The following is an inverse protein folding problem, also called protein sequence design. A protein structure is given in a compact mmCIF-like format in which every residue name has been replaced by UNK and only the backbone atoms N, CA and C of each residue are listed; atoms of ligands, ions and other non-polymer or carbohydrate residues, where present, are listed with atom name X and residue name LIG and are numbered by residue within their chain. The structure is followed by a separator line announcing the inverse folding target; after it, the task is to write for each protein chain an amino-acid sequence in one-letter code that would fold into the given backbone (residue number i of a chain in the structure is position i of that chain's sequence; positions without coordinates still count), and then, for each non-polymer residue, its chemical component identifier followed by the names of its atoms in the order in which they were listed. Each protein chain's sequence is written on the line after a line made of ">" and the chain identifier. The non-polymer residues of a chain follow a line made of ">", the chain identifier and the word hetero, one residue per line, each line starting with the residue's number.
data_IF_544474836731
#
_entry.id   IF_544474836731
#
_cell.length_a   1.000
_cell.length_b   1.000
_cell.length_c   1.000
_cell.angle_alpha   90.00
_cell.angle_beta   90.00
_cell.angle_gamma   90.00
#
_symmetry.space_group_name_H-M   'P 1'
#
loop_
_entity.id
_entity.type
_entity.pdbx_description
1 polymer ?
#
# COMPACT_ATOMS: atom_id res chain seq x y z
N UNK A 1 -32.60 -31.13 -30.53
CA UNK A 1 -32.33 -29.33 -29.86
C UNK A 1 -31.62 -29.98 -28.70
N UNK A 2 -29.90 -29.13 -29.29
CA UNK A 2 -29.45 -29.01 -28.03
C UNK A 2 -29.85 -27.52 -26.99
N UNK A 3 -29.69 -27.64 -25.58
CA UNK A 3 -29.66 -27.17 -24.47
C UNK A 3 -28.40 -26.41 -24.90
N UNK A 4 -28.28 -24.82 -25.15
CA UNK A 4 -26.74 -24.10 -25.03
C UNK A 4 -27.32 -23.63 -23.41
N UNK A 5 -26.38 -23.93 -22.47
CA UNK A 5 -25.87 -23.72 -21.01
C UNK A 5 -25.10 -22.60 -21.35
N UNK A 6 -25.99 -21.00 -21.09
CA UNK A 6 -25.04 -20.23 -21.36
C UNK A 6 -24.92 -19.81 -19.92
N UNK A 7 -23.41 -19.76 -19.89
CA UNK A 7 -22.39 -19.34 -18.42
C UNK A 7 -23.25 -18.42 -17.73
N UNK A 8 -23.54 -18.22 -16.46
CA UNK A 8 -23.79 -16.87 -15.62
C UNK A 8 -22.81 -16.09 -15.84
N UNK A 9 -23.54 -14.88 -16.09
CA UNK A 9 -23.00 -13.50 -16.68
C UNK A 9 -22.13 -12.97 -15.56
N UNK A 10 -20.56 -13.20 -15.45
CA UNK A 10 -19.32 -12.76 -14.57
C UNK A 10 -20.43 -11.69 -13.67
N UNK A 11 -20.37 -11.38 -12.97
CA UNK A 11 -20.82 -10.71 -12.07
C UNK A 11 -20.02 -9.35 -12.91
N UNK A 12 -20.55 -8.88 -13.55
CA UNK A 12 -19.45 -7.49 -14.12
C UNK A 12 -18.63 -6.79 -13.29
N UNK A 13 -17.32 -5.89 -12.82
CA UNK A 13 -16.89 -5.32 -11.99
C UNK A 13 -17.39 -4.19 -12.94
N UNK A 14 -18.38 -3.22 -12.02
CA UNK A 14 -18.74 -1.88 -12.05
C UNK A 14 -17.75 -1.13 -11.47
N UNK A 15 -17.45 -0.22 -12.52
CA UNK A 15 -16.91 1.15 -12.19
C UNK A 15 -17.57 1.92 -11.16
N UNK A 16 -16.64 2.31 -9.94
CA UNK A 16 -16.88 2.61 -8.90
C UNK A 16 -16.36 4.10 -8.48
N UNK A 17 -17.43 5.02 -8.17
CA UNK A 17 -16.96 6.26 -8.07
C UNK A 17 -17.03 6.78 -6.54
N UNK A 18 -16.08 7.20 -5.68
CA UNK A 18 -16.09 7.45 -4.32
C UNK A 18 -15.30 9.04 -4.08
N UNK A 19 -16.00 10.20 -3.51
CA UNK A 19 -14.98 11.26 -3.08
C UNK A 19 -14.38 10.86 -1.39
N UNK A 20 -13.00 10.94 -1.67
CA UNK A 20 -12.17 11.44 -0.33
C UNK A 20 -12.38 12.48 -0.07
N UNK A 21 -12.93 12.46 1.28
CA UNK A 21 -12.41 14.01 2.38
C UNK A 21 -11.36 13.35 3.11
N UNK A 22 -10.76 14.55 3.50
CA UNK A 22 -9.38 14.79 4.93
C UNK A 22 -9.49 15.69 5.20
N UNK A 23 -9.74 16.05 6.53
CA UNK A 23 -9.00 17.61 6.90
C UNK A 23 -8.28 17.48 8.29
N UNK A 24 -7.37 17.96 8.40
CA UNK A 24 -6.47 18.03 9.24
C UNK A 24 -6.10 19.68 9.82
N UNK A 25 -6.33 19.27 11.45
CA UNK A 25 -6.05 20.21 11.92
C UNK A 25 -4.99 20.49 13.04
N UNK A 26 -3.92 21.05 13.26
CA UNK A 26 -3.02 21.16 13.75
C UNK A 26 -3.06 22.27 14.66
N UNK A 27 -3.04 22.18 16.20
CA UNK A 27 -2.59 23.34 17.48
C UNK A 27 -1.83 22.97 18.15
N UNK A 28 -0.77 23.67 18.16
CA UNK A 28 0.60 24.29 18.94
C UNK A 28 0.57 25.62 19.60
N UNK A 29 1.16 25.12 21.31
CA UNK A 29 1.38 26.15 22.26
C UNK A 29 2.90 25.75 22.61
N UNK A 30 3.82 26.59 22.59
CA UNK A 30 5.00 26.30 23.47
C UNK A 30 6.02 27.05 22.95
N UNK A 31 7.44 26.95 23.64
CA UNK A 31 8.88 27.20 23.25
C UNK A 31 9.45 27.81 21.60
N UNK A 32 9.42 28.10 21.59
CA UNK A 32 10.10 28.64 20.35
C UNK A 32 11.54 29.24 20.29
N UNK A 33 12.53 28.21 19.81
CA UNK A 33 14.02 28.96 19.61
C UNK A 33 14.36 29.01 18.18
N UNK A 34 14.79 30.03 17.52
CA UNK A 34 15.29 30.54 16.17
C UNK A 34 16.80 31.02 16.24
N UNK A 35 17.90 30.60 16.66
CA UNK A 35 18.95 31.10 16.46
C UNK A 35 19.42 31.54 17.83
N UNK A 36 19.33 33.14 18.00
CA UNK A 36 19.57 33.67 19.26
C UNK A 36 17.92 34.00 19.60
N UNK A 37 17.18 33.97 19.35
CA UNK A 37 15.68 34.52 19.52
C UNK A 37 15.37 33.22 20.64
N UNK A 38 14.33 33.70 21.27
CA UNK A 38 13.86 32.67 22.04
C UNK A 38 12.49 33.60 22.47
N UNK A 39 11.90 32.63 22.42
CA UNK A 39 9.86 33.22 22.56
C UNK A 39 9.13 31.76 22.91
N UNK A 40 7.97 32.19 23.36
CA UNK A 40 6.47 31.12 23.00
C UNK A 40 5.83 31.40 21.39
N UNK A 41 5.13 30.53 21.23
CA UNK A 41 4.59 30.37 19.78
C UNK A 41 3.19 29.95 20.44
N UNK A 42 2.67 30.69 19.48
CA UNK A 42 0.94 29.48 18.81
C UNK A 42 0.42 29.31 18.01
N UNK A 43 -0.15 28.52 17.24
CA UNK A 43 0.17 28.13 15.89
C UNK A 43 -1.16 27.54 16.07
N UNK A 44 -1.80 27.52 14.69
CA UNK A 44 -3.23 27.08 14.39
C UNK A 44 -2.89 26.83 12.55
N UNK A 45 -2.95 25.52 12.11
CA UNK A 45 -3.12 25.66 11.21
C UNK A 45 -4.42 24.29 10.64
N UNK A 46 -4.86 24.53 9.45
CA UNK A 46 -5.65 23.50 8.56
C UNK A 46 -5.50 23.31 7.21
N UNK A 47 -5.58 22.03 6.81
CA UNK A 47 -5.46 21.47 5.50
C UNK A 47 -6.68 20.94 5.48
N UNK A 48 -7.25 21.24 4.11
CA UNK A 48 -8.41 20.21 3.88
C UNK A 48 -8.47 19.55 2.38
N UNK A 49 -8.76 18.58 1.53
CA UNK A 49 -8.50 17.88 0.99
C UNK A 49 -9.67 17.33 0.38
N UNK A 50 -10.24 17.53 -0.37
CA UNK A 50 -11.48 16.74 -1.62
C UNK A 50 -11.18 16.15 -2.85
N UNK A 51 -11.28 14.57 -3.19
CA UNK A 51 -11.18 14.41 -4.60
C UNK A 51 -11.93 13.32 -4.53
N UNK A 52 -12.07 12.88 -6.50
CA UNK A 52 -13.09 11.80 -6.89
C UNK A 52 -12.05 10.74 -6.92
N UNK A 53 -12.47 9.76 -6.68
CA UNK A 53 -10.94 8.33 -7.09
C UNK A 53 -12.42 7.33 -7.38
N UNK A 54 -11.71 6.37 -8.59
CA UNK A 54 -12.30 5.76 -9.43
C UNK A 54 -11.33 4.17 -9.03
N UNK A 55 -12.06 3.38 -9.21
CA UNK A 55 -12.51 1.89 -9.03
C UNK A 55 -13.21 1.24 -10.36
N UNK A 56 -12.39 0.16 -10.69
CA UNK A 56 -12.64 -0.66 -11.78
C UNK A 56 -14.33 -1.64 -11.27
N UNK A 57 -14.14 -1.58 -9.64
CA UNK A 57 -14.62 -3.01 -8.98
C UNK A 57 -14.01 -3.93 -8.92
N UNK A 58 -12.63 -4.25 -9.46
CA UNK A 58 -11.82 -5.70 -9.76
C UNK A 58 -11.52 -5.68 -7.83
N UNK A 59 -11.54 -7.10 -7.32
CA UNK A 59 -11.08 -7.07 -5.92
C UNK A 59 -9.54 -7.26 -5.88
N UNK A 60 -8.91 -6.63 -5.30
CA UNK A 60 -7.15 -7.56 -5.25
C UNK A 60 -7.35 -8.56 -3.74
N UNK A 61 -6.81 -9.34 -3.90
CA UNK A 61 -5.93 -10.40 -2.60
C UNK A 61 -4.95 -9.79 -2.08
N UNK A 62 -4.52 -8.64 -2.39
CA UNK A 62 -3.50 -8.00 -1.52
C UNK A 62 -4.07 -6.29 -1.55
N UNK A 63 -3.28 -5.60 -0.63
CA UNK A 63 -3.32 -4.28 -0.36
C UNK A 63 -1.80 -3.85 -0.57
N UNK A 64 -1.83 -2.59 -2.16
CA UNK A 64 -0.31 -2.50 -2.61
C UNK A 64 0.00 -1.50 -1.65
N UNK A 65 -1.13 -0.72 -0.88
CA UNK A 65 -0.15 0.31 0.29
C UNK A 65 0.08 -0.24 1.47
N UNK A 66 0.05 -1.26 1.52
CA UNK A 66 0.36 -2.07 3.07
C UNK A 66 1.65 -2.62 2.63
N UNK A 67 2.89 -1.57 3.44
CA UNK A 67 3.90 -2.24 3.83
C UNK A 67 4.24 -3.41 4.19
N UNK A 68 3.54 -4.23 4.94
CA UNK A 68 3.37 -5.43 5.53
C UNK A 68 2.92 -6.63 4.95
N UNK A 69 1.97 -6.13 4.47
CA UNK A 69 1.30 -6.99 3.04
C UNK A 69 2.01 -8.11 2.66
N UNK A 70 3.27 -7.18 1.88
CA UNK A 70 4.00 -8.76 1.11
C UNK A 70 4.77 -9.59 2.11
N UNK A 71 5.35 -9.05 3.51
CA UNK A 71 5.65 -9.95 4.66
C UNK A 71 4.36 -10.81 5.18
N UNK A 72 3.42 -10.91 4.87
CA UNK A 72 2.25 -11.37 5.42
C UNK A 72 2.37 -12.48 4.38
N UNK A 73 2.09 -12.21 2.85
CA UNK A 73 2.14 -13.19 2.19
C UNK A 73 3.19 -14.02 2.00
N UNK A 74 4.81 -13.48 2.00
CA UNK A 74 5.87 -14.45 2.32
C UNK A 74 5.59 -15.55 3.25
N UNK A 75 5.18 -14.77 4.45
CA UNK A 75 4.62 -15.72 5.38
C UNK A 75 3.77 -16.92 5.09
N UNK A 76 2.89 -16.75 4.63
CA UNK A 76 1.55 -17.68 4.02
C UNK A 76 2.18 -18.45 3.16
N UNK A 77 3.32 -18.06 2.49
CA UNK A 77 3.42 -18.46 1.23
C UNK A 77 4.27 -19.62 1.94
N UNK A 78 5.30 -19.51 2.56
CA UNK A 78 6.21 -20.40 3.37
C UNK A 78 5.12 -21.21 4.27
N UNK A 79 3.68 -20.96 5.00
CA UNK A 79 3.08 -21.52 5.45
C UNK A 79 2.40 -22.48 4.99
N UNK A 80 2.14 -22.74 3.84
CA UNK A 80 1.12 -23.07 2.69
C UNK A 80 2.91 -24.39 1.95
N UNK A 81 3.56 -23.71 1.28
CA UNK A 81 4.54 -24.86 1.34
C UNK A 81 5.42 -25.68 2.52
N UNK A 82 5.29 -25.48 4.00
CA UNK A 82 5.24 -26.07 5.13
C UNK A 82 4.48 -27.24 5.57
N UNK A 83 2.85 -27.15 4.92
CA UNK A 83 2.11 -27.90 4.55
C UNK A 83 1.92 -29.16 3.43
N UNK A 84 2.39 -28.50 2.50
CA UNK A 84 2.17 -29.46 1.82
C UNK A 84 3.84 -30.29 1.69
N UNK A 85 4.98 -30.18 2.73
CA UNK A 85 5.89 -30.92 2.86
C UNK A 85 5.85 -31.92 3.76
N UNK A 86 5.16 -32.72 4.00
CA UNK A 86 4.25 -33.54 4.98
C UNK A 86 4.07 -34.87 3.93
N UNK A 87 3.31 -34.24 2.98
CA UNK A 87 2.97 -35.05 1.61
C UNK A 87 4.32 -36.06 0.61
N UNK A 88 5.25 -35.21 0.81
CA UNK A 88 6.89 -35.68 0.27
C UNK A 88 7.51 -36.25 1.27
N UNK A 89 6.87 -37.73 1.89
CA UNK A 89 7.40 -38.04 3.02
C UNK A 89 9.09 -39.07 2.69
N UNK A 90 9.86 -37.85 2.01
CA UNK A 90 11.48 -37.75 2.55
C UNK A 90 11.88 -36.74 2.07
N UNK A 91 12.40 -36.11 3.71
CA UNK A 91 13.43 -34.86 3.68
C UNK A 91 14.13 -35.00 2.69
N UNK A 92 14.57 -33.79 2.25
CA UNK A 92 15.80 -33.53 0.98
C UNK A 92 16.76 -33.86 1.80
N UNK A 93 17.17 -34.99 1.31
CA UNK A 93 18.19 -35.70 1.46
C UNK A 93 19.60 -34.63 1.74
N UNK A 94 20.61 -34.49 2.26
CA UNK A 94 21.54 -33.62 2.74
C UNK A 94 22.65 -33.17 1.19
N UNK A 95 22.60 -34.69 1.10
CA UNK A 95 23.43 -34.59 -0.28
C UNK A 95 22.52 -33.91 -2.04
N UNK A 96 20.91 -34.29 -1.85
CA UNK A 96 20.28 -32.75 -2.40
C UNK A 96 20.25 -31.46 -2.41
N UNK A 97 20.39 -31.02 -1.27
CA UNK A 97 20.64 -29.97 -1.07
C UNK A 97 21.81 -29.45 -1.25
N UNK A 98 23.25 -30.47 -1.22
CA UNK A 98 24.11 -29.71 -1.69
C UNK A 98 24.50 -29.80 -3.16
N UNK A 99 23.71 -30.71 -4.07
CA UNK A 99 23.69 -30.90 -5.26
C UNK A 99 22.84 -29.77 -6.21
N UNK A 100 22.08 -29.15 -5.35
CA UNK A 100 21.48 -27.60 -5.94
C UNK A 100 22.34 -27.13 -5.47
N UNK A 101 22.75 -26.82 -4.61
CA UNK A 101 23.86 -25.38 -4.63
C UNK A 101 25.06 -25.57 -5.58
N UNK A 102 25.52 -26.78 -5.86
CA UNK A 102 26.74 -27.08 -6.79
C UNK A 102 26.25 -26.44 -7.75
N UNK A 103 24.84 -27.24 -8.62
CA UNK A 103 24.29 -26.88 -9.70
C UNK A 103 23.42 -25.50 -9.82
N UNK A 104 23.98 -24.61 -8.81
CA UNK A 104 23.19 -23.26 -8.94
C UNK A 104 24.57 -22.55 -8.95
N UNK A 105 25.63 -22.49 -8.44
CA UNK A 105 27.35 -22.27 -8.69
C UNK A 105 27.49 -22.21 -10.08
N UNK A 106 27.53 -23.43 -10.78
CA UNK A 106 27.68 -23.92 -12.16
C UNK A 106 27.00 -23.36 -12.78
N UNK A 107 25.59 -22.79 -12.69
CA UNK A 107 24.79 -21.84 -13.73
C UNK A 107 25.36 -20.46 -13.24
N UNK A 108 25.90 -19.94 -12.75
CA UNK A 108 26.30 -18.31 -12.21
C UNK A 108 27.81 -18.71 -12.91
N UNK A 109 28.59 -19.53 -12.70
CA UNK A 109 29.69 -19.43 -13.99
C UNK A 109 29.95 -19.57 -15.47
N UNK A 110 28.42 -20.26 -16.00
CA UNK A 110 28.35 -20.56 -17.42
C UNK A 110 27.69 -19.05 -17.91
N UNK A 111 26.61 -18.55 -17.03
CA UNK A 111 25.71 -17.46 -17.57
C UNK A 111 26.31 -16.46 -17.30
N UNK A 112 27.54 -16.12 -16.15
CA UNK A 112 27.43 -15.07 -15.71
C UNK A 112 26.65 -13.54 -14.94
N UNK A 113 26.63 -12.89 -15.71
CA UNK A 113 25.72 -12.26 -15.38
C UNK A 113 24.32 -11.57 -16.57
N UNK A 114 24.39 -12.78 -17.30
CA UNK A 114 23.30 -12.93 -18.21
C UNK A 114 22.04 -12.78 -17.72
N UNK A 115 21.01 -12.46 -17.71
CA UNK A 115 19.65 -12.74 -16.98
C UNK A 115 18.85 -13.67 -17.95
N UNK A 116 18.82 -13.54 -19.08
CA UNK A 116 18.55 -14.01 -20.51
C UNK A 116 19.31 -15.66 -20.39
N UNK A 117 20.75 -15.75 -20.31
CA UNK A 117 21.21 -17.36 -19.93
C UNK A 117 20.62 -17.67 -18.51
N UNK A 118 20.22 -16.94 -17.55
CA UNK A 118 20.27 -17.64 -15.95
C UNK A 118 18.70 -18.14 -16.20
N UNK A 119 17.80 -17.38 -17.09
CA UNK A 119 16.06 -17.78 -16.74
C UNK A 119 15.95 -18.67 -17.75
N UNK A 120 17.09 -19.26 -19.05
CA UNK A 120 16.57 -20.08 -20.06
C UNK A 120 17.20 -21.51 -19.50
N UNK A 121 18.75 -21.52 -18.49
CA UNK A 121 19.17 -22.80 -17.86
C UNK A 121 18.15 -22.92 -16.81
N UNK A 122 18.20 -22.00 -15.90
CA UNK A 122 17.02 -22.36 -14.81
C UNK A 122 15.84 -22.75 -15.35
N UNK A 123 14.90 -22.50 -15.93
CA UNK A 123 14.47 -22.92 -16.84
C UNK A 123 14.15 -24.40 -17.48
N UNK A 124 15.52 -24.54 -18.05
CA UNK A 124 15.68 -26.36 -18.46
C UNK A 124 15.97 -27.40 -17.36
N UNK A 125 16.47 -26.63 -16.05
CA UNK A 125 16.44 -27.36 -14.55
C UNK A 125 15.20 -27.55 -14.40
N UNK A 126 14.64 -26.41 -13.85
CA UNK A 126 13.39 -26.92 -13.42
C UNK A 126 12.29 -27.44 -14.63
N UNK A 127 12.22 -27.48 -15.73
CA UNK A 127 11.44 -28.08 -16.48
C UNK A 127 11.97 -29.50 -15.75
N UNK A 128 10.33 -30.28 -15.81
CA UNK A 128 10.38 -31.48 -14.54
C UNK A 128 11.19 -32.49 -14.02
N UNK A 129 12.32 -32.31 -13.06
CA UNK A 129 12.98 -33.32 -12.89
C UNK A 129 12.60 -34.86 -12.66
N UNK A 130 11.44 -34.83 -12.59
CA UNK A 130 10.33 -36.02 -12.99
C UNK A 130 10.98 -36.58 -14.24
N UNK A 131 11.64 -36.59 -15.27
CA UNK A 131 12.44 -37.39 -16.17
C UNK A 131 13.86 -37.75 -15.93
N UNK A 132 14.43 -37.14 -14.76
CA UNK A 132 15.60 -37.98 -14.26
C UNK A 132 15.37 -38.60 -12.31
N UNK A 133 13.88 -38.23 -11.91
CA UNK A 133 13.84 -39.03 -10.62
C UNK A 133 12.93 -40.51 -10.43
N UNK A 134 13.70 -40.90 -9.51
CA UNK A 134 13.02 -42.47 -8.94
C UNK A 134 12.58 -43.02 -9.97
N UNK A 135 12.86 -44.14 -10.30
CA UNK A 135 12.08 -45.59 -11.40
C UNK A 135 11.15 -45.58 -11.08
N UNK A 136 10.28 -45.51 -9.76
CA UNK A 136 8.90 -45.23 -9.22
C UNK A 136 7.90 -44.52 -9.62
N UNK A 137 8.28 -43.23 -9.81
CA UNK A 137 7.88 -41.82 -10.32
C UNK A 137 7.61 -42.25 -11.91
N UNK A 138 8.67 -42.20 -12.49
CA UNK A 138 8.55 -42.88 -13.77
C UNK A 138 7.69 -43.49 -14.29
N UNK A 139 7.99 -44.70 -13.90
CA UNK A 139 6.75 -45.67 -13.70
C UNK A 139 5.18 -45.59 -13.82
N UNK A 140 5.06 -44.46 -12.54
CA UNK A 140 3.96 -44.03 -12.18
C UNK A 140 2.86 -43.29 -13.02
N UNK A 141 4.16 -41.92 -13.68
CA UNK A 141 3.81 -40.96 -14.63
C UNK A 141 3.43 -41.83 -16.19
N UNK A 142 4.61 -42.67 -16.54
CA UNK A 142 4.04 -43.41 -17.45
C UNK A 142 2.39 -44.64 -18.01
N UNK A 143 2.41 -45.39 -16.40
CA UNK A 143 0.93 -45.62 -16.01
C UNK A 143 -0.07 -44.34 -16.27
N UNK A 144 0.37 -43.13 -15.40
CA UNK A 144 -0.87 -42.34 -15.29
C UNK A 144 -1.11 -41.62 -17.32
N UNK A 145 -0.16 -41.64 -18.07
CA UNK A 145 -0.11 -41.22 -19.69
C UNK A 145 -1.10 -42.33 -20.36
N UNK A 146 -0.63 -43.14 -19.80
CA UNK A 146 -1.66 -44.69 -20.51
C UNK A 146 -2.92 -44.25 -19.85
N UNK A 147 -3.49 -44.51 -18.64
CA UNK A 147 -4.42 -44.18 -18.06
C UNK A 147 -5.49 -42.45 -18.95
N UNK A 148 -4.71 -41.63 -19.43
CA UNK A 148 -4.94 -40.73 -19.11
C UNK A 148 -5.64 -40.62 -20.83
N UNK A 149 -4.66 -41.42 -21.47
CA UNK A 149 -4.56 -41.76 -23.07
C UNK A 149 -5.98 -42.54 -23.54
N UNK A 150 -6.24 -43.26 -22.96
CA UNK A 150 -7.32 -44.59 -22.55
C UNK A 150 -8.67 -43.97 -22.32
N UNK A 151 -8.78 -42.86 -21.14
CA UNK A 151 -9.85 -41.95 -20.96
C UNK A 151 -10.40 -41.05 -21.98
N UNK A 152 -9.54 -41.06 -22.68
CA UNK A 152 -9.47 -39.28 -23.97
C UNK A 152 -9.98 -40.13 -25.30
N UNK A 153 -9.93 -41.69 -25.66
CA UNK A 153 -10.59 -42.50 -26.49
C UNK A 153 -12.24 -42.70 -25.92
N UNK A 154 -12.76 -42.22 -25.30
CA UNK A 154 -14.08 -41.89 -24.57
C UNK A 154 -15.08 -40.94 -25.01
N UNK A 155 -16.28 -41.13 -25.20
CA UNK A 155 -16.83 -39.81 -25.64
C UNK A 155 -16.81 -38.92 -24.84
N UNK A 156 -16.79 -37.45 -25.07
CA UNK A 156 -16.96 -36.38 -24.27
C UNK A 156 -18.09 -36.14 -22.98
N UNK A 157 -17.93 -36.29 -21.82
CA UNK A 157 -18.82 -36.08 -20.79
C UNK A 157 -18.65 -36.49 -19.74
N UNK A 158 -19.44 -36.98 -18.41
CA UNK A 158 -18.77 -37.18 -17.26
C UNK A 158 -18.08 -38.83 -16.94
N UNK A 159 -18.69 -39.37 -17.79
CA UNK A 159 -17.84 -40.79 -17.86
C UNK A 159 -16.36 -40.76 -17.89
N UNK A 160 -15.82 -39.74 -19.03
CA UNK A 160 -14.41 -39.58 -19.33
C UNK A 160 -13.89 -38.13 -18.48
N UNK A 161 -14.34 -37.64 -17.50
CA UNK A 161 -14.11 -37.12 -16.35
C UNK A 161 -14.06 -37.76 -15.00
N UNK A 162 -14.66 -38.65 -14.98
CA UNK A 162 -14.86 -39.51 -14.01
C UNK A 162 -13.07 -40.57 -14.48
N UNK A 163 -13.04 -40.99 -15.39
CA UNK A 163 -11.61 -42.01 -16.00
C UNK A 163 -10.50 -41.02 -15.84
N UNK A 164 -10.42 -39.57 -15.96
CA UNK A 164 -9.63 -38.75 -15.75
C UNK A 164 -8.89 -38.59 -13.95
N UNK A 165 -10.30 -38.14 -13.56
CA UNK A 165 -10.06 -38.00 -12.09
C UNK A 165 -9.55 -39.25 -11.35
N UNK A 166 -9.87 -40.60 -11.62
CA UNK A 166 -9.29 -41.63 -11.48
C UNK A 166 -8.15 -42.45 -11.63
N UNK A 167 -7.81 -41.88 -13.06
CA UNK A 167 -6.34 -41.91 -13.48
C UNK A 167 -5.52 -41.09 -12.16
N UNK A 168 -5.80 -39.74 -12.75
CA UNK A 168 -5.13 -38.90 -11.30
C UNK A 168 -4.89 -39.36 -9.40
N UNK A 169 -6.08 -40.01 -9.13
CA UNK A 169 -6.24 -40.89 -7.89
C UNK A 169 -5.19 -41.73 -8.04
N UNK A 170 -5.28 -42.37 -9.16
CA UNK A 170 -3.93 -43.72 -9.08
C UNK A 170 -2.83 -43.49 -9.19
N UNK A 171 -2.35 -41.64 -9.95
CA UNK A 171 -0.87 -41.57 -10.23
C UNK A 171 -0.42 -41.00 -8.56
N UNK A 172 -1.22 -41.14 -7.18
CA UNK A 172 -0.67 -40.30 -6.43
C UNK A 172 -0.98 -38.92 -6.29
N UNK A 173 -2.10 -39.01 -7.53
CA UNK A 173 -2.12 -37.22 -6.95
C UNK A 173 -3.72 -37.42 -6.27
N UNK A 174 -3.52 -36.55 -4.78
CA UNK A 174 -4.72 -36.06 -3.98
C UNK A 174 -6.24 -35.77 -4.62
N UNK A 175 -6.88 -36.36 -4.10
CA UNK A 175 -8.30 -35.82 -4.30
C UNK A 175 -8.13 -34.31 -5.00
N UNK A 176 -8.21 -33.40 -6.24
CA UNK A 176 -7.70 -32.83 -6.42
C UNK A 176 -9.21 -31.70 -5.52
N UNK A 177 -9.04 -31.76 -4.40
CA UNK A 177 -9.49 -30.55 -3.17
C UNK A 177 -9.06 -29.42 -4.07
N UNK A 178 -9.35 -29.13 -4.90
CA UNK A 178 -9.89 -27.73 -5.61
C UNK A 178 -10.99 -26.56 -5.18
N UNK A 179 -11.27 -27.02 -3.34
CA UNK A 179 -10.63 -25.61 -3.08
C UNK A 179 -9.48 -24.90 -3.19
N UNK A 180 -9.59 -24.84 -4.20
CA UNK A 180 -8.99 -23.52 -4.09
C UNK A 180 -9.47 -22.46 -3.28
N UNK A 181 -8.86 -22.62 -2.10
CA UNK A 181 -9.85 -21.55 -1.08
C UNK A 181 -9.63 -20.12 -2.15
N UNK A 182 -10.31 -19.58 -2.41
CA UNK A 182 -10.70 -18.39 -2.85
C UNK A 182 -9.86 -17.25 -2.12
N UNK A 183 -8.78 -17.42 -1.96
CA UNK A 183 -8.05 -16.35 -1.43
C UNK A 183 -9.13 -14.70 -1.27
N UNK A 184 -9.63 -14.52 -0.30
CA UNK A 184 -10.73 -13.32 -0.10
C UNK A 184 -9.62 -12.19 -0.23
N UNK A 185 -10.29 -11.72 -1.03
CA UNK A 185 -10.33 -10.90 -2.16
C UNK A 185 -10.76 -9.38 -1.68
N UNK A 186 -10.59 -8.55 -0.42
CA UNK A 186 -11.03 -7.82 0.15
C UNK A 186 -10.85 -6.69 -0.19
N UNK A 187 -9.67 -6.37 -1.35
CA UNK A 187 -9.25 -4.56 -1.46
C UNK A 187 -9.86 -4.26 -2.57
N UNK A 188 -11.02 -3.32 -2.63
CA UNK A 188 -10.82 -2.71 -3.70
C UNK A 188 -10.07 -1.45 -3.91
N UNK A 189 -8.95 -1.22 -5.03
CA UNK A 189 -8.28 -0.02 -5.30
C UNK A 189 -8.85 1.56 -5.98
N UNK A 190 -8.89 2.64 -5.97
CA UNK A 190 -9.38 3.50 -6.47
C UNK A 190 -8.04 4.49 -6.46
N UNK A 191 -8.61 5.05 -7.83
CA UNK A 191 -6.97 5.59 -8.42
C UNK A 191 -7.61 7.02 -8.93
N UNK A 192 -7.07 8.38 -8.62
CA UNK A 192 -7.45 9.49 -9.38
C UNK A 192 -7.28 9.43 -10.60
N UNK A 193 -8.68 10.08 -11.37
CA UNK A 193 -8.81 10.57 -12.92
C UNK A 193 -8.23 11.89 -12.91
N UNK A 194 -7.91 12.34 -14.06
CA UNK A 194 -7.33 13.35 -14.57
C UNK A 194 -8.51 14.74 -14.46
N UNK A 195 -9.62 14.26 -14.10
CA UNK A 195 -10.82 15.40 -13.45
C UNK A 195 -11.52 14.83 -12.59
N UNK A 196 -10.51 14.76 -11.31
CA UNK A 196 -10.87 14.33 -10.05
C UNK A 196 -11.76 15.14 -9.27
N UNK A 197 -11.77 16.78 -9.69
CA UNK A 197 -12.27 17.87 -8.74
C UNK A 197 -11.48 18.05 -7.81
N UNK A 198 -10.11 17.66 -7.68
CA UNK A 198 -9.09 17.94 -6.58
C UNK A 198 -9.25 19.36 -5.91
N UNK A 199 -10.57 19.42 -4.63
CA UNK A 199 -10.10 20.88 -4.08
C UNK A 199 -9.02 20.97 -2.88
N UNK A 200 -8.11 21.92 -2.46
CA UNK A 200 -7.48 21.87 -1.49
C UNK A 200 -7.61 22.95 -0.68
N UNK A 201 -7.65 23.07 0.57
CA UNK A 201 -7.83 24.13 1.19
C UNK A 201 -6.83 24.54 2.24
N UNK A 202 -6.00 25.58 2.79
CA UNK A 202 -5.32 25.26 3.85
C UNK A 202 -5.25 26.93 4.31
N UNK A 203 -4.88 27.26 5.75
CA UNK A 203 -4.50 28.12 6.66
C UNK A 203 -4.26 28.21 7.67
N UNK A 204 -3.32 29.05 7.79
CA UNK A 204 -2.25 29.35 8.89
C UNK A 204 -2.74 30.27 9.57
N UNK A 205 -2.82 30.53 10.86
CA UNK A 205 -2.59 31.48 11.88
C UNK A 205 -1.70 31.26 12.92
N UNK A 206 -0.32 31.89 13.00
CA UNK A 206 0.84 31.91 13.75
C UNK A 206 0.81 33.17 14.63
N UNK A 207 1.47 33.01 15.52
CA UNK A 207 1.77 34.29 17.09
C UNK A 207 2.71 33.78 17.53
N UNK A 208 4.15 34.39 17.39
CA UNK A 208 5.02 34.32 18.18
C UNK A 208 5.77 35.49 18.93
N UNK A 209 5.48 35.48 20.43
CA UNK A 209 5.62 36.83 21.41
C UNK A 209 7.17 35.95 22.02
N UNK A 210 8.29 36.74 21.83
CA UNK A 210 9.78 36.97 21.90
C UNK A 210 10.41 37.80 22.07
N UNK A 211 12.03 37.51 22.28
CA UNK A 211 12.64 38.63 22.56
C UNK A 211 14.43 37.89 22.04
N UNK A 212 15.29 39.01 21.61
CA UNK A 212 16.20 38.05 21.28
C UNK A 212 17.69 39.53 21.46
N UNK A 213 19.05 39.58 22.19
CA UNK A 213 20.14 39.85 22.26
C UNK A 213 20.49 40.78 21.06
N UNK A 214 20.50 42.08 21.71
CA UNK A 214 21.07 43.08 20.25
C UNK A 214 22.16 43.43 21.57
N UNK A 215 23.20 44.49 21.09
CA UNK A 215 24.27 45.10 21.72
C UNK A 215 23.66 46.31 23.23
N UNK A 216 22.43 46.31 22.92
CA UNK A 216 21.78 47.25 23.73
C UNK A 216 21.20 46.26 24.94
N UNK A 217 21.11 44.80 25.00
CA UNK A 217 20.45 43.82 25.63
C UNK A 217 19.27 43.71 24.74
N UNK A 218 18.09 43.43 25.80
CA UNK A 218 16.98 42.33 25.13
C UNK A 218 16.00 43.10 24.11
N UNK A 219 15.70 42.76 23.24
CA UNK A 219 14.65 43.00 22.35
C UNK A 219 13.63 42.35 22.39
N UNK A 220 12.22 43.01 22.89
CA UNK A 220 10.63 42.35 22.73
C UNK A 220 10.71 41.77 21.12
N UNK A 221 9.90 41.21 20.64
CA UNK A 221 9.84 41.29 19.38
C UNK A 221 8.08 40.37 19.14
N UNK A 222 7.39 40.60 18.49
CA UNK A 222 5.86 39.71 17.91
C UNK A 222 5.98 39.36 17.01
N UNK A 223 5.72 38.35 16.06
CA UNK A 223 5.19 38.36 14.63
C UNK A 223 3.92 37.28 14.80
N UNK A 224 3.66 37.76 13.63
CA UNK A 224 2.25 36.93 13.19
C UNK A 224 2.39 36.86 11.98
N UNK A 225 2.37 35.37 11.06
CA UNK A 225 1.87 34.67 10.11
C UNK A 225 0.32 34.42 9.81
N UNK A 226 -0.25 34.86 8.53
CA UNK A 226 -2.26 34.72 8.44
C UNK A 226 -1.68 34.53 7.06
N UNK A 227 -2.43 33.30 6.74
CA UNK A 227 -2.59 32.92 5.54
C UNK A 227 -3.93 31.92 5.09
N UNK A 228 -4.61 32.04 3.96
CA UNK A 228 -5.40 30.83 3.54
C UNK A 228 -6.00 31.06 2.02
N UNK A 229 -5.83 29.74 1.62
CA UNK A 229 -5.51 29.42 0.49
C UNK A 229 -6.61 28.40 0.06
N UNK A 230 -7.19 28.76 -0.78
CA UNK A 230 -8.46 27.47 -1.46
C UNK A 230 -8.05 27.80 -3.24
N UNK A 231 -7.66 26.15 -4.08
CA UNK A 231 -7.35 25.93 -4.65
C UNK A 231 -8.02 24.93 -5.11
N UNK A 232 -8.47 24.50 -6.55
CA UNK A 232 -8.72 23.55 -7.23
C UNK A 232 -7.21 23.36 -8.02
N UNK A 233 -6.86 21.77 -8.21
CA UNK A 233 -5.85 21.89 -9.04
C UNK A 233 -5.46 20.17 -9.33
N UNK A 234 -5.89 19.87 -10.32
CA UNK A 234 -6.31 18.58 -10.78
C UNK A 234 -4.85 17.52 -11.19
N UNK A 235 -3.95 18.18 -11.76
CA UNK A 235 -2.47 18.17 -12.08
C UNK A 235 -2.09 16.67 -11.21
N UNK A 236 -2.31 16.72 -9.82
CA UNK A 236 -1.60 15.92 -8.79
C UNK A 236 -2.70 14.09 -9.05
N UNK A 237 -4.18 14.65 -9.90
CA UNK A 237 -5.22 13.39 -9.51
C UNK A 237 -4.86 12.37 -9.77
N UNK A 238 -4.03 12.00 -10.80
CA UNK A 238 -3.23 10.78 -11.40
C UNK A 238 -2.70 9.93 -10.21
N UNK A 239 -1.82 10.69 -9.16
CA UNK A 239 -0.99 10.47 -7.94
C UNK A 239 -1.93 9.63 -7.14
N UNK A 240 -3.13 9.74 -6.89
CA UNK A 240 -4.01 9.74 -6.27
C UNK A 240 -4.55 8.26 -5.92
N UNK A 241 -4.14 8.05 -4.72
CA UNK A 241 -4.54 6.15 -4.92
C UNK A 241 -5.38 5.98 -3.26
N UNK A 242 -6.33 5.03 -3.16
CA UNK A 242 -7.03 4.30 -2.23
C UNK A 242 -7.26 3.10 -2.01
N UNK A 243 -6.98 2.51 -1.25
CA UNK A 243 -7.27 1.08 -1.08
C UNK A 243 -8.44 1.10 0.48
N UNK A 244 -9.35 0.32 -0.74
CA UNK A 244 -10.53 -0.06 0.73
C UNK A 244 -10.68 -1.61 1.37
N UNK A 245 -10.19 -1.66 2.27
CA UNK A 245 -10.93 -2.84 2.89
C UNK A 245 -12.23 -3.21 2.92
N UNK A 246 -12.66 -3.73 2.27
CA UNK A 246 -14.52 -3.89 2.08
C UNK A 246 -15.01 -5.16 3.61
N UNK A 247 -13.89 -5.44 4.21
CA UNK A 247 -14.36 -6.55 5.27
C UNK A 247 -14.50 -5.15 6.25
N UNK A 248 -13.63 -4.51 6.67
CA UNK A 248 -13.09 -3.75 7.87
C UNK A 248 -13.87 -2.16 7.86
N UNK A 249 -13.75 -2.15 6.71
CA UNK A 249 -14.40 -0.39 5.78
C UNK A 249 -12.92 0.78 6.11
N UNK A 250 -11.86 -0.24 6.31
CA UNK A 250 -10.57 0.62 6.94
C UNK A 250 -10.00 1.08 5.42
N UNK A 251 -9.65 1.88 5.33
CA UNK A 251 -9.35 3.04 3.79
C UNK A 251 -7.47 3.27 4.33
N UNK A 252 -6.23 2.69 3.31
CA UNK A 252 -4.91 3.33 3.16
C UNK A 252 -5.18 4.23 1.67
N UNK A 253 -4.11 4.91 2.09
CA UNK A 253 -4.34 6.54 1.35
C UNK A 253 -2.54 6.55 1.08
N UNK A 254 -2.54 6.87 -0.53
CA UNK A 254 -0.84 7.24 -0.85
C UNK A 254 -1.09 8.76 -1.37
N UNK A 255 -1.33 9.26 -0.08
CA UNK A 255 -1.47 11.02 -0.75
C UNK A 255 0.04 11.57 -0.21
N UNK A 256 0.49 11.82 -1.40
CA UNK A 256 2.05 12.80 -1.80
C UNK A 256 1.69 14.35 -1.38
N UNK A 257 0.24 14.66 -1.46
CA UNK A 257 -0.09 15.78 -1.77
C UNK A 257 -0.71 16.30 0.28
N UNK A 258 0.21 16.93 0.52
CA UNK A 258 -0.08 17.43 1.87
C UNK A 258 0.24 19.03 1.10
N UNK A 259 -0.32 20.03 1.30
CA UNK A 259 -0.25 21.22 1.10
C UNK A 259 1.23 21.47 1.88
N UNK A 260 2.23 21.99 1.35
CA UNK A 260 3.24 22.92 2.22
C UNK A 260 3.26 23.94 2.45
N UNK A 261 2.34 25.14 1.64
CA UNK A 261 2.54 26.27 1.66
C UNK A 261 0.82 26.86 1.20
N UNK A 262 0.72 27.89 1.88
CA UNK A 262 -0.81 28.72 1.40
C UNK A 262 -0.03 30.58 1.42
N UNK A 263 -0.58 30.65 0.12
CA UNK A 263 -0.45 32.04 -0.21
C UNK A 263 -1.07 33.23 1.54
N UNK A 264 0.11 34.31 1.83
CA UNK A 264 -0.47 35.03 2.92
C UNK A 264 0.63 36.24 3.75
N UNK A 265 0.68 36.66 4.61
CA UNK A 265 1.05 37.69 5.16
C UNK A 265 1.71 36.99 6.35
N UNK A 266 3.02 37.68 6.75
CA UNK A 266 4.12 37.54 7.89
C UNK A 266 4.31 39.12 7.92
N UNK A 267 4.17 39.38 9.59
CA UNK A 267 4.40 40.36 9.80
C UNK A 267 5.20 40.68 11.13
N UNK A 268 6.50 40.99 10.99
CA UNK A 268 7.20 41.06 12.64
C UNK A 268 7.67 42.78 13.19
N UNK A 269 7.10 42.42 14.67
CA UNK A 269 7.18 44.06 15.19
C UNK A 269 7.93 43.86 16.11
N UNK A 270 9.51 44.90 16.24
CA UNK A 270 10.22 45.18 17.32
C UNK A 270 10.32 46.32 17.85
N UNK A 271 10.69 46.28 19.05
CA UNK A 271 10.02 47.21 20.02
C UNK A 271 11.51 48.64 19.53
N UNK A 272 10.39 49.44 19.39
CA UNK A 272 11.11 50.90 18.57
C UNK A 272 11.24 51.16 17.24
N UNK A 273 10.92 50.04 16.45
CA UNK A 273 10.80 49.64 14.90
C UNK A 273 10.00 49.06 14.21
N UNK A 274 10.07 50.12 13.30
CA UNK A 274 8.63 50.47 12.22
C UNK A 274 8.27 48.80 12.03
N UNK A 275 6.79 47.91 12.14
CA UNK A 275 6.84 46.87 11.53
C UNK A 275 7.12 46.18 10.34
N UNK A 276 7.71 45.08 10.28
CA UNK A 276 8.11 44.67 8.89
C UNK A 276 7.32 43.78 8.24
N UNK A 277 6.54 44.23 7.23
CA UNK A 277 5.52 42.96 6.63
C UNK A 277 5.99 42.36 5.34
N UNK A 278 5.85 40.95 4.98
CA UNK A 278 6.17 40.40 4.21
C UNK A 278 4.71 39.60 3.23
N UNK A 279 4.53 39.41 2.27
CA UNK A 279 3.94 38.89 1.50
C UNK A 279 4.37 37.94 0.38
N UNK A 280 3.02 36.47 0.75
CA UNK A 280 4.07 35.54 -0.09
C UNK A 280 3.62 34.18 0.79
N UNK A 281 4.28 33.24 0.12
CA UNK A 281 3.75 32.06 -0.07
C UNK A 281 4.69 31.22 1.91
N UNK A 282 3.73 31.26 2.67
CA UNK A 282 3.72 30.61 3.88
C UNK A 282 3.81 29.15 4.25
N UNK A 283 4.28 28.68 5.05
CA UNK A 283 4.84 27.52 4.77
C UNK A 283 3.86 27.00 6.15
N UNK A 284 2.97 26.07 5.72
CA UNK A 284 2.71 24.88 6.31
C UNK A 284 3.41 23.67 7.23
N UNK A 285 3.42 23.98 8.83
CA UNK A 285 4.78 23.40 9.54
C UNK A 285 3.65 22.69 10.96
N UNK A 286 4.33 21.50 10.35
CA UNK A 286 3.60 20.13 11.22
C UNK A 286 4.44 19.35 12.44
N UNK A 287 5.62 20.26 12.39
CA UNK A 287 6.79 20.02 13.55
C UNK A 287 6.26 18.65 14.06
N UNK A 288 6.11 18.39 15.34
CA UNK A 288 6.11 17.52 16.07
C UNK A 288 5.56 16.38 15.43
N UNK A 289 4.49 16.32 15.00
CA UNK A 289 3.07 15.65 14.46
C UNK A 289 3.53 15.53 13.11
N UNK A 290 4.69 15.48 12.35
CA UNK A 290 4.66 14.99 10.70
C UNK A 290 5.07 13.40 10.55
N UNK A 291 5.69 12.82 11.33
CA UNK A 291 5.54 11.94 11.32
C UNK A 291 4.16 10.59 11.84
N UNK A 292 3.78 11.41 12.74
CA UNK A 292 2.46 10.97 12.82
C UNK A 292 1.40 10.69 11.57
N UNK A 293 1.43 12.13 11.02
CA UNK A 293 0.56 12.52 9.63
C UNK A 293 0.96 11.68 8.80
N UNK A 294 2.06 11.57 8.64
CA UNK A 294 2.83 10.58 7.77
C UNK A 294 2.00 9.38 7.69
N UNK A 295 2.29 8.82 8.64
CA UNK A 295 1.74 7.15 8.90
C UNK A 295 0.45 7.73 9.28
N UNK A 296 -0.28 8.41 9.72
CA UNK A 296 -2.08 8.23 9.59
C UNK A 296 -2.80 8.54 8.31
N UNK A 297 -1.87 9.19 7.47
CA UNK A 297 -2.06 9.38 6.07
C UNK A 297 -2.22 7.80 4.92
N UNK A 298 -1.30 7.06 5.58
CA UNK A 298 -0.86 5.81 5.09
C UNK A 298 -2.05 4.82 5.45
N UNK A 299 -2.57 5.00 6.74
CA UNK A 299 -3.53 4.17 7.44
C UNK A 299 -4.56 4.76 8.04
N UNK A 300 -5.79 5.08 7.68
CA UNK A 300 -6.64 5.85 8.17
C UNK A 300 -7.65 5.06 9.23
N UNK A 301 -8.07 5.73 10.11
CA UNK A 301 -8.56 4.70 11.11
C UNK A 301 -10.22 4.50 10.81
N UNK A 302 -10.79 3.13 10.88
CA UNK A 302 -12.21 2.86 10.61
C UNK A 302 -13.54 3.86 11.30
N UNK A 303 -13.00 4.45 12.17
CA UNK A 303 -13.68 5.81 13.05
C UNK A 303 -13.81 6.90 12.09
N UNK A 304 -12.94 7.23 10.74
CA UNK A 304 -13.21 8.69 10.33
C UNK A 304 -12.51 9.37 10.93
N UNK A 305 -11.86 9.21 12.06
CA UNK A 305 -11.37 10.41 12.81
C UNK A 305 -10.13 9.74 13.71
N UNK A 306 -8.90 10.39 13.23
CA UNK A 306 -7.71 10.47 14.16
C UNK A 306 -7.16 11.24 15.16
N UNK A 307 -6.61 11.44 16.36
CA UNK A 307 -6.48 12.29 17.10
C UNK A 307 -4.99 12.21 18.15
N UNK A 308 -3.84 12.81 17.57
CA UNK A 308 -2.63 12.86 18.73
C UNK A 308 -2.38 14.19 19.37
N UNK A 309 -1.72 13.73 21.08
CA UNK A 309 -1.18 15.11 21.44
C UNK A 309 0.63 14.47 22.05
N UNK A 310 1.32 15.37 21.87
CA UNK A 310 2.44 15.74 21.79
C UNK A 310 3.23 16.74 22.95
N UNK A 311 3.74 16.55 24.30
CA UNK A 311 4.29 17.21 25.03
C UNK A 311 5.44 17.86 24.47
N UNK A 312 5.47 18.93 24.93
CA UNK A 312 6.65 19.82 24.44
C UNK A 312 6.86 20.41 25.81
N UNK A 313 8.37 20.94 26.13
CA UNK A 313 8.98 21.16 27.33
C UNK A 313 8.27 22.72 27.47
N UNK A 314 7.23 23.07 28.49
CA UNK A 314 6.41 24.21 28.46
C UNK A 314 5.31 24.47 27.11
N UNK A 315 4.41 23.74 26.93
CA UNK A 315 3.63 23.60 25.63
C UNK A 315 3.90 22.04 25.40
N UNK A 316 2.55 22.06 24.43
CA UNK A 316 1.70 21.07 23.50
C UNK A 316 1.68 20.97 22.61
N UNK A 317 1.51 20.46 21.65
CA UNK A 317 0.91 20.02 20.48
C UNK A 317 0.33 19.16 20.19
N UNK A 318 -1.19 19.48 19.55
CA UNK A 318 -2.51 18.53 19.34
C UNK A 318 -2.83 18.31 18.05
N UNK A 319 -2.96 17.24 16.97
CA UNK A 319 -3.80 17.16 15.93
C UNK A 319 -4.42 16.27 15.90
N UNK A 320 -5.38 16.97 14.68
CA UNK A 320 -6.44 16.18 14.40
C UNK A 320 -6.51 16.02 13.15
N UNK A 321 -7.11 14.68 12.77
CA UNK A 321 -7.39 14.34 11.52
C UNK A 321 -8.97 13.51 11.30
N UNK A 322 -10.01 14.06 10.09
CA UNK A 322 -10.53 13.80 9.95
C UNK A 322 -11.49 13.47 8.65
N UNK A 323 -11.63 12.28 8.29
CA UNK A 323 -11.89 11.81 7.19
C UNK A 323 -13.05 11.41 6.15
N UNK A 324 -13.36 10.96 5.68
CA UNK A 324 -14.69 10.19 4.79
C UNK A 324 -14.23 9.77 3.57
N UNK A 325 -14.99 8.32 3.22
CA UNK A 325 -14.23 7.94 1.57
C UNK A 325 -15.95 7.45 1.15
N UNK A 326 -16.78 8.43 0.91
CA UNK A 326 -17.94 8.09 0.25
C UNK A 326 -18.84 7.37 -1.11
N UNK A 327 -19.43 7.35 -1.22
CA UNK A 327 -19.83 6.88 -2.69
C UNK A 327 -20.11 8.23 -3.16
N UNK A 328 -20.18 8.90 -4.86
CA UNK A 328 -19.70 9.72 -5.45
C UNK A 328 -21.59 10.81 -5.80
#
# INVERSE_FOLDING_TARGET
>A
MALLMAAPPEAGAQVQNRRLVLEVELQRQGPVQSGAERGSQKLQQRWQLSALLQSDGTRHPYNPLDPQDQRRQLEQAQKATARMAPMSAAAPDARALQALQANAQALMTRCGQDSACLMREAAALNAPAVARGDPAVRARLQAYGQAAAACERQAAGRAREACQADARRQAGGGVDDTRDEELPTPYLVFNGVPACGLQMQGRIEERVDGSFGDVQGQVPYAETTRGEEARRDDTPCPTLQAVLDTRSGRVWTALSLVPQQVRGVHTRQEGGRQPQRSEGDQALRWHEAQAWLQQGLLRLSDQGRDEARFPLPGGQTEIRMRWSFRPA
#
